data_IF_638230880534
#
_entry.id   IF_638230880534
#
_cell.length_a   1.000
_cell.length_b   1.000
_cell.length_c   1.000
_cell.angle_alpha   90.00
_cell.angle_beta   90.00
_cell.angle_gamma   90.00
#
_symmetry.space_group_name_H-M   'P 1'
#
loop_
_entity.id
_entity.type
_entity.pdbx_description
1 polymer ?
#
# COMPACT_ATOMS: atom_id res chain seq x y z
N UNK A 1 -29.61 17.12 -7.33
CA UNK A 1 -28.51 16.20 -7.32
C UNK A 1 -28.74 15.91 -8.78
N UNK A 2 -26.85 16.54 -9.38
CA UNK A 2 -26.36 16.59 -10.66
C UNK A 2 -26.34 15.57 -11.33
N UNK A 3 -26.89 14.87 -12.13
CA UNK A 3 -26.05 13.87 -13.31
C UNK A 3 -24.65 13.15 -13.47
N UNK A 4 -23.44 14.44 -12.78
CA UNK A 4 -22.54 14.52 -12.70
C UNK A 4 -22.10 13.51 -11.15
N UNK A 5 -22.96 13.68 -9.99
CA UNK A 5 -22.72 12.96 -9.33
C UNK A 5 -23.20 11.53 -9.31
N UNK A 6 -24.10 10.87 -9.73
CA UNK A 6 -24.39 9.66 -10.21
C UNK A 6 -23.16 9.14 -10.64
N UNK A 7 -22.90 9.83 -12.04
CA UNK A 7 -22.12 8.90 -13.01
C UNK A 7 -20.62 9.25 -12.02
N UNK A 8 -20.08 9.68 -10.95
CA UNK A 8 -19.11 9.21 -10.22
C UNK A 8 -19.07 8.41 -8.81
N UNK A 9 -20.61 8.47 -8.69
CA UNK A 9 -20.92 7.38 -7.63
C UNK A 9 -21.09 5.88 -8.38
N UNK A 10 -21.77 5.75 -9.59
CA UNK A 10 -21.27 4.28 -10.53
C UNK A 10 -20.53 3.99 -10.89
N UNK A 11 -19.10 4.90 -11.30
CA UNK A 11 -17.83 4.66 -11.52
C UNK A 11 -17.15 4.25 -9.74
N UNK A 12 -17.60 4.37 -9.03
CA UNK A 12 -16.87 4.45 -7.57
C UNK A 12 -16.96 3.01 -7.34
N UNK A 13 -18.35 2.46 -7.67
CA UNK A 13 -18.86 1.40 -6.94
C UNK A 13 -18.30 0.33 -8.03
N UNK A 14 -18.21 0.98 -9.44
CA UNK A 14 -17.07 -0.37 -10.13
C UNK A 14 -16.27 -0.49 -9.71
N UNK A 15 -15.36 0.48 -9.87
CA UNK A 15 -13.78 0.66 -8.96
C UNK A 15 -13.46 -0.15 -7.65
N UNK A 16 -15.13 -0.38 -6.32
CA UNK A 16 -14.80 -0.97 -5.50
C UNK A 16 -14.58 -2.45 -5.47
N UNK A 17 -15.44 -2.89 -6.76
CA UNK A 17 -15.82 -4.00 -7.15
C UNK A 17 -14.81 -4.44 -7.83
N UNK A 18 -13.74 -3.91 -8.61
CA UNK A 18 -12.60 -4.36 -9.27
C UNK A 18 -11.42 -4.35 -8.10
N UNK A 19 -11.10 -3.02 -7.35
CA UNK A 19 -10.45 -3.47 -6.48
C UNK A 19 -10.17 -4.99 -5.34
N UNK A 20 -11.23 -5.00 -5.01
CA UNK A 20 -11.62 -5.89 -4.44
C UNK A 20 -10.85 -7.46 -5.29
N UNK A 21 -11.77 -7.44 -6.22
CA UNK A 21 -11.12 -8.91 -7.26
C UNK A 21 -9.46 -8.33 -7.83
N UNK A 22 -8.99 -7.71 -7.95
CA UNK A 22 -7.36 -7.26 -7.80
C UNK A 22 -6.85 -7.73 -7.09
N UNK A 23 -7.08 -7.12 -5.42
CA UNK A 23 -6.41 -7.24 -4.38
C UNK A 23 -6.24 -9.66 -4.02
N UNK A 24 -7.55 -10.03 -4.46
CA UNK A 24 -7.74 -11.48 -4.22
C UNK A 24 -7.06 -12.16 -5.21
N UNK A 25 -7.29 -12.17 -6.48
CA UNK A 25 -7.33 -12.78 -7.71
C UNK A 25 -5.24 -12.29 -8.29
N UNK A 26 -4.98 -11.08 -7.97
CA UNK A 26 -4.11 -10.92 -8.71
C UNK A 26 -2.81 -10.47 -7.62
N UNK A 27 -3.18 -9.18 -6.89
CA UNK A 27 -2.27 -9.09 -5.85
C UNK A 27 -1.57 -10.12 -4.49
N UNK A 28 -2.22 -10.62 -4.26
CA UNK A 28 -2.22 -11.26 -3.03
C UNK A 28 -1.51 -12.82 -3.85
N UNK A 29 -2.17 -13.24 -5.15
CA UNK A 29 -1.36 -14.52 -5.75
C UNK A 29 0.09 -14.04 -5.90
N UNK A 30 0.25 -12.82 -6.78
CA UNK A 30 1.94 -11.95 -7.55
C UNK A 30 2.50 -11.74 -5.63
N UNK A 31 2.21 -11.62 -4.91
CA UNK A 31 2.27 -11.47 -3.26
C UNK A 31 3.61 -12.66 -2.44
N UNK A 32 2.40 -13.97 -3.03
CA UNK A 32 3.00 -15.08 -3.00
C UNK A 32 3.92 -15.67 -3.82
N UNK A 33 4.25 -15.22 -4.70
CA UNK A 33 5.93 -15.33 -4.95
C UNK A 33 7.44 -15.09 -4.18
N UNK A 34 6.98 -14.27 -3.22
CA UNK A 34 7.90 -13.55 -2.17
C UNK A 34 9.14 -13.23 -3.00
N UNK A 35 10.10 -13.12 -2.96
CA UNK A 35 11.02 -12.50 -3.32
C UNK A 35 10.98 -12.03 -4.68
N UNK A 36 10.56 -12.96 -5.39
CA UNK A 36 10.19 -12.58 -7.04
C UNK A 36 9.01 -12.33 -7.27
N UNK A 37 8.80 -11.56 -6.51
CA UNK A 37 7.23 -10.50 -7.12
C UNK A 37 7.72 -9.65 -7.24
N UNK A 38 6.44 -9.06 -8.18
CA UNK A 38 6.65 -8.11 -9.49
C UNK A 38 5.72 -6.69 -9.47
N UNK A 39 5.41 -6.58 -8.23
CA UNK A 39 4.19 -5.94 -7.44
C UNK A 39 4.58 -4.58 -7.53
N UNK A 40 6.01 -4.21 -7.15
CA UNK A 40 6.95 -2.90 -7.45
C UNK A 40 6.22 -2.09 -8.88
N UNK A 41 6.26 -3.00 -9.67
CA UNK A 41 6.23 -2.75 -11.38
C UNK A 41 4.68 -2.25 -11.53
N UNK A 42 4.12 -2.72 -10.90
CA UNK A 42 2.31 -2.56 -11.14
C UNK A 42 2.30 -1.57 -10.33
N UNK A 43 2.60 -1.46 -9.14
CA UNK A 43 2.56 -0.11 -8.09
C UNK A 43 3.07 1.14 -9.26
N UNK A 44 4.40 1.09 -9.49
CA UNK A 44 5.18 2.13 -10.63
C UNK A 44 4.38 2.47 -11.63
N UNK A 45 3.71 1.47 -12.03
CA UNK A 45 2.46 2.07 -13.21
C UNK A 45 1.12 2.53 -12.68
N UNK A 46 0.72 2.09 -11.71
CA UNK A 46 -0.30 3.14 -10.46
C UNK A 46 0.43 4.17 -10.40
N UNK A 47 0.96 4.65 -10.15
CA UNK A 47 1.70 5.84 -9.37
C UNK A 47 2.28 7.09 -10.48
N UNK A 48 2.80 6.37 -12.07
CA UNK A 48 2.95 6.96 -12.98
C UNK A 48 1.25 7.55 -13.22
N UNK A 49 0.42 6.40 -13.57
CA UNK A 49 -1.04 6.67 -14.25
C UNK A 49 -1.86 7.90 -13.02
N UNK A 50 -2.02 8.00 -12.10
CA UNK A 50 -2.41 8.63 -11.17
C UNK A 50 -2.06 9.61 -10.34
N UNK A 51 -0.53 9.57 -10.13
CA UNK A 51 -0.14 10.81 -9.44
C UNK A 51 0.19 11.87 -10.11
N UNK A 52 0.16 11.99 -11.56
CA UNK A 52 -0.30 13.19 -13.05
C UNK A 52 -1.62 13.60 -12.41
N UNK A 53 -2.13 13.24 -11.98
CA UNK A 53 -3.52 13.30 -11.92
C UNK A 53 -4.06 13.98 -11.04
N UNK A 54 -3.97 13.35 -9.54
CA UNK A 54 -3.57 13.87 -8.18
C UNK A 54 -3.40 15.06 -7.83
N UNK A 55 -2.42 15.36 -8.51
CA UNK A 55 -1.71 16.79 -8.72
C UNK A 55 -2.89 17.61 -9.62
N UNK A 56 -3.38 17.77 -9.96
CA UNK A 56 -4.18 18.56 -11.16
C UNK A 56 -5.58 18.71 -10.73
N UNK A 57 -6.08 20.25 -10.59
CA UNK A 57 -7.57 19.92 -10.95
C UNK A 57 -8.61 19.21 -11.16
N UNK A 58 -9.07 18.18 -10.29
CA UNK A 58 -10.05 16.77 -11.20
C UNK A 58 -11.18 17.33 -11.25
N UNK A 59 -11.45 16.24 -12.42
CA UNK A 59 -13.07 15.98 -12.80
C UNK A 59 -13.40 15.56 -11.84
N UNK A 60 -13.03 14.16 -10.81
CA UNK A 60 -13.50 13.77 -9.77
C UNK A 60 -12.60 14.22 -8.64
N UNK A 61 -13.63 13.62 -7.47
CA UNK A 61 -13.84 14.39 -6.11
C UNK A 61 -12.28 13.04 -5.60
N UNK A 62 -12.11 13.84 -4.13
CA UNK A 62 -10.95 12.93 -3.65
C UNK A 62 -11.24 11.64 -3.37
N UNK A 63 -12.20 11.16 -2.76
CA UNK A 63 -13.04 9.87 -2.59
C UNK A 63 -12.46 8.96 -3.62
N UNK A 64 -12.68 9.46 -5.34
CA UNK A 64 -12.30 8.78 -6.37
C UNK A 64 -10.94 8.06 -5.99
N UNK A 65 -10.22 9.20 -6.08
CA UNK A 65 -8.79 8.28 -6.04
C UNK A 65 -8.42 7.36 -4.54
N UNK A 66 -9.27 7.78 -3.42
CA UNK A 66 -9.03 6.72 -2.15
C UNK A 66 -8.78 5.54 -2.42
N UNK A 67 -9.83 5.02 -3.58
CA UNK A 67 -9.73 3.64 -3.77
C UNK A 67 -8.22 3.00 -4.24
N UNK A 68 -7.76 3.98 -5.23
CA UNK A 68 -6.60 3.37 -5.60
C UNK A 68 -5.16 4.02 -4.75
N UNK A 69 -5.39 4.91 -3.83
CA UNK A 69 -4.66 4.95 -2.86
C UNK A 69 -4.40 3.64 -1.94
N UNK A 70 -5.67 2.84 -1.29
CA UNK A 70 -5.87 1.65 -0.56
C UNK A 70 -5.12 0.63 -1.12
N UNK A 71 -5.96 0.14 -2.68
CA UNK A 71 -4.87 -0.48 -3.27
C UNK A 71 -3.36 -0.65 -3.58
N UNK A 72 -2.71 0.82 -3.99
CA UNK A 72 -1.33 1.27 -4.07
C UNK A 72 -0.67 0.83 -2.31
N UNK A 73 -1.32 0.87 -1.15
CA UNK A 73 -1.17 0.88 -0.19
C UNK A 73 -1.09 -0.53 0.52
N UNK A 74 -1.93 -1.62 -0.22
CA UNK A 74 -2.51 -2.72 -0.11
C UNK A 74 -1.23 -3.76 -1.11
N UNK A 75 -1.06 -3.28 -1.68
CA UNK A 75 0.41 -4.30 -2.31
C UNK A 75 1.64 -3.84 -2.10
N UNK A 76 1.95 -2.63 -1.39
CA UNK A 76 3.27 -2.36 -0.80
C UNK A 76 2.99 -3.78 0.58
N UNK A 77 1.93 -3.73 1.14
CA UNK A 77 2.07 -3.82 2.85
C UNK A 77 1.68 -5.56 2.24
N UNK A 78 1.05 -5.95 1.56
CA UNK A 78 1.41 -7.66 0.80
C UNK A 78 2.61 -8.28 0.41
N UNK A 79 3.15 -7.10 -1.00
CA UNK A 79 5.03 -7.40 -1.10
C UNK A 79 5.69 -7.38 0.43
N UNK A 80 5.54 -6.08 0.97
CA UNK A 80 6.49 -6.18 2.34
C UNK A 80 6.46 -7.37 3.34
N UNK A 81 4.60 -8.07 3.39
CA UNK A 81 5.31 -9.39 3.99
C UNK A 81 5.75 -10.95 3.58
N UNK A 82 6.14 -11.12 2.10
CA UNK A 82 6.17 -12.09 1.91
C UNK A 82 7.71 -11.96 1.13
N UNK A 83 8.58 -10.87 1.07
CA UNK A 83 9.64 -10.64 0.77
C UNK A 83 10.07 -10.69 1.97
N UNK A 84 11.72 -11.29 2.23
CA UNK A 84 12.07 -11.67 3.43
C UNK A 84 12.65 -10.28 4.13
N UNK A 85 13.02 -10.00 4.94
CA UNK A 85 13.65 -8.96 5.93
C UNK A 85 14.90 -8.84 5.36
N UNK A 86 15.65 -9.16 5.10
CA UNK A 86 17.04 -9.59 4.97
C UNK A 86 17.36 -9.28 3.06
N UNK A 87 16.39 -9.22 2.43
CA UNK A 87 16.17 -9.46 0.85
C UNK A 87 15.82 -7.89 0.38
N UNK A 88 17.47 -8.06 -0.81
CA UNK A 88 16.96 -6.54 -1.35
C UNK A 88 15.73 -6.00 -1.71
N UNK A 89 15.17 -6.83 -1.95
CA UNK A 89 13.59 -6.61 -2.95
C UNK A 89 13.03 -5.55 -1.27
N UNK A 90 13.62 -5.33 -0.15
CA UNK A 90 12.54 -4.90 0.98
C UNK A 90 13.19 -3.33 -0.06
N UNK A 91 14.64 -3.22 0.14
CA UNK A 91 15.21 -1.67 -0.04
C UNK A 91 14.75 -1.36 -1.69
N UNK A 92 14.62 -2.58 -2.39
CA UNK A 92 13.52 -2.04 -4.10
C UNK A 92 12.56 -1.34 -3.87
N UNK A 93 11.80 -2.24 -3.14
CA UNK A 93 10.20 -1.40 -2.90
C UNK A 93 10.38 -0.15 -2.32
N UNK A 94 11.07 0.07 -0.93
CA UNK A 94 11.19 1.04 -0.58
C UNK A 94 11.51 2.50 -1.46
N UNK A 95 12.75 2.48 -2.36
CA UNK A 95 13.58 3.17 -3.13
C UNK A 95 12.22 3.29 -4.19
N UNK A 96 11.64 2.38 -4.61
CA UNK A 96 10.75 2.70 -5.85
C UNK A 96 9.18 3.20 -5.37
N UNK A 97 9.34 3.38 -4.24
CA UNK A 97 8.10 3.88 -3.55
C UNK A 97 8.15 5.41 -3.46
N UNK A 98 9.26 5.38 -2.41
CA UNK A 98 9.90 7.14 -1.67
C UNK A 98 10.30 7.48 -2.68
N UNK A 99 10.70 7.02 -4.19
CA UNK A 99 12.09 8.12 -5.08
C UNK A 99 11.24 8.93 -6.06
N UNK A 100 10.59 8.40 -6.84
CA UNK A 100 10.62 8.69 -8.23
C UNK A 100 9.20 9.87 -8.52
N UNK A 101 8.08 9.44 -7.29
CA UNK A 101 7.15 9.84 -7.71
C UNK A 101 6.28 10.59 -6.24
N UNK A 102 7.09 11.59 -5.42
CA UNK A 102 7.14 12.27 -4.22
C UNK A 102 5.98 12.43 -3.59
N UNK A 103 5.01 13.18 -4.22
CA UNK A 103 3.71 13.31 -4.27
C UNK A 103 2.63 12.98 -3.43
N UNK A 104 2.45 11.83 -4.14
CA UNK A 104 1.56 10.90 -3.75
C UNK A 104 2.27 9.98 -2.36
N UNK A 105 3.40 9.97 -2.06
CA UNK A 105 3.79 9.06 -1.35
C UNK A 105 4.31 10.67 0.08
N UNK A 106 4.30 11.61 -0.44
CA UNK A 106 4.54 12.86 0.88
C UNK A 106 2.98 13.37 1.35
N UNK A 107 1.53 13.05 0.68
CA UNK A 107 0.59 13.86 1.07
C UNK A 107 0.28 12.47 2.07
N UNK A 108 0.46 10.99 1.56
CA UNK A 108 0.01 9.81 2.27
C UNK A 108 -0.93 9.98 3.13
N UNK A 109 -2.28 10.20 2.58
CA UNK A 109 -3.62 9.84 3.09
C UNK A 109 -3.91 8.82 3.39
N UNK A 110 -4.13 8.42 4.77
CA UNK A 110 -4.56 7.06 4.73
C UNK A 110 -3.53 5.53 4.85
N UNK A 111 -1.80 6.03 4.57
CA UNK A 111 -1.09 4.99 4.58
C UNK A 111 -0.47 4.67 5.73
N UNK A 112 -0.67 5.62 7.32
CA UNK A 112 -0.45 5.05 8.76
C UNK A 112 -1.37 4.30 8.53
N UNK A 113 -3.01 4.46 8.87
CA UNK A 113 -4.03 3.73 9.22
C UNK A 113 -4.13 2.57 8.54
N UNK A 114 -3.95 1.97 6.93
CA UNK A 114 -3.63 1.07 6.31
C UNK A 114 -2.49 0.24 6.72
N UNK A 115 -1.15 0.79 7.26
CA UNK A 115 -0.03 -0.16 7.63
C UNK A 115 -0.18 -0.42 8.68
N UNK A 116 -1.26 0.29 9.71
CA UNK A 116 -1.27 0.17 11.34
C UNK A 116 -2.87 -0.84 11.23
N UNK A 117 -3.35 -0.93 10.77
CA UNK A 117 -4.20 -2.28 10.32
C UNK A 117 -3.49 -3.65 10.32
N UNK A 118 -2.93 -3.43 9.41
CA UNK A 118 -1.98 -4.84 8.78
C UNK A 118 -0.96 -5.29 9.80
N UNK A 119 -0.07 -4.09 10.24
CA UNK A 119 0.73 -4.27 11.11
C UNK A 119 -0.36 -5.39 12.37
N UNK A 120 -1.35 -4.46 13.04
CA UNK A 120 -2.51 -4.98 13.81
C UNK A 120 -2.74 -6.46 13.91
N UNK A 121 -3.35 -6.31 12.40
CA UNK A 121 -3.32 -8.01 12.04
C UNK A 121 -1.96 -8.72 11.89
N UNK A 122 -1.09 -8.61 11.64
CA UNK A 122 0.03 -9.33 11.72
C UNK A 122 0.20 -9.75 12.96
N UNK A 123 0.59 -8.69 13.89
CA UNK A 123 0.89 -8.83 15.55
C UNK A 123 -0.13 -10.26 15.74
N UNK A 124 -1.17 -9.69 15.61
CA UNK A 124 -2.53 -10.72 16.56
C UNK A 124 -2.26 -12.22 15.27
N UNK A 125 -1.93 -12.60 14.26
CA UNK A 125 -1.69 -13.74 13.45
C UNK A 125 -0.27 -14.27 13.91
N UNK A 126 0.37 -12.85 14.58
CA UNK A 126 1.58 -13.44 14.76
C UNK A 126 2.15 -15.24 15.72
N UNK A 127 1.60 -15.87 16.29
CA UNK A 127 1.75 -16.68 17.17
C UNK A 127 0.67 -17.62 17.35
N UNK A 128 0.04 -17.65 15.75
CA UNK A 128 -0.86 -18.72 15.39
C UNK A 128 -0.01 -19.37 14.19
N UNK A 129 1.08 -19.23 13.52
CA UNK A 129 1.69 -19.75 12.89
C UNK A 129 3.17 -19.49 12.58
N UNK A 130 4.14 -20.13 11.92
CA UNK A 130 5.46 -19.65 11.61
C UNK A 130 5.32 -18.70 10.34
N UNK A 131 4.87 -19.09 9.44
CA UNK A 131 4.25 -18.17 8.26
C UNK A 131 3.74 -16.84 8.77
N UNK A 132 3.16 -16.57 9.56
CA UNK A 132 2.45 -15.30 10.66
C UNK A 132 3.77 -14.41 11.01
N UNK A 133 4.02 -15.44 11.85
CA UNK A 133 5.14 -14.61 12.02
C UNK A 133 6.54 -13.79 11.62
N UNK A 134 6.60 -14.58 10.36
CA UNK A 134 7.57 -14.22 9.40
C UNK A 134 7.10 -13.11 8.57
N UNK A 135 5.51 -12.70 8.10
CA UNK A 135 5.32 -11.82 7.69
C UNK A 135 5.05 -10.43 8.76
N UNK A 136 4.71 -11.08 9.50
CA UNK A 136 4.55 -9.49 11.19
C UNK A 136 6.26 -9.06 10.52
N UNK A 137 7.37 -9.93 10.72
CA UNK A 137 8.49 -9.72 10.65
C UNK A 137 9.00 -9.05 9.76
N UNK A 138 8.94 -9.28 8.85
CA UNK A 138 9.24 -8.74 7.40
C UNK A 138 8.35 -7.06 6.81
N UNK A 139 7.29 -7.13 7.54
CA UNK A 139 5.98 -6.29 8.00
C UNK A 139 7.11 -5.15 8.50
N UNK A 140 7.26 -5.43 9.22
CA UNK A 140 7.87 -4.33 10.71
C UNK A 140 9.49 -3.67 9.95
N UNK A 141 9.93 -4.70 9.59
CA UNK A 141 11.28 -4.14 8.67
C UNK A 141 11.15 -3.25 7.37
N UNK A 142 10.06 -3.79 7.00
CA UNK A 142 9.66 -2.70 5.51
C UNK A 142 9.22 -1.25 6.02
N UNK A 143 8.78 -1.37 7.52
CA UNK A 143 8.23 0.15 8.24
C UNK A 143 9.52 0.82 8.73
N UNK A 144 10.07 -0.16 9.05
CA UNK A 144 11.40 0.30 9.95
C UNK A 144 12.20 1.76 8.84
N UNK A 145 12.32 0.57 7.33
CA UNK A 145 12.72 1.37 6.30
C UNK A 145 11.90 2.30 5.68
N UNK A 146 10.97 2.28 5.61
CA UNK A 146 9.90 3.36 5.35
C UNK A 146 10.09 4.96 6.24
N UNK A 147 10.34 4.33 7.64
CA UNK A 147 10.46 5.67 8.23
C UNK A 147 11.72 5.93 8.27
N UNK A 148 13.15 5.23 8.27
CA UNK A 148 14.41 5.48 8.26
C UNK A 148 14.89 6.59 6.62
N UNK A 149 13.82 6.40 5.47
CA UNK A 149 13.78 7.46 4.68
C UNK A 149 13.03 8.25 4.38
N UNK A 150 12.48 8.80 5.83
CA UNK A 150 11.83 9.85 6.20
C UNK A 150 10.28 10.10 5.92
N UNK A 151 9.70 8.70 5.64
CA UNK A 151 8.44 8.74 5.04
C UNK A 151 7.57 8.55 6.71
N UNK A 152 6.70 9.21 6.66
CA UNK A 152 5.68 8.98 7.75
C UNK A 152 6.24 8.85 9.74
N UNK A 153 7.29 9.60 9.56
CA UNK A 153 8.39 9.36 10.95
C UNK A 153 7.33 9.61 11.87
N UNK A 154 6.30 10.65 12.05
CA UNK A 154 5.50 10.95 13.16
C UNK A 154 5.20 10.00 13.52
N UNK A 155 4.23 9.39 12.96
CA UNK A 155 2.94 8.16 12.54
C UNK A 155 3.21 6.87 12.65
N UNK A 156 4.20 6.49 11.69
CA UNK A 156 5.03 4.98 11.84
C UNK A 156 5.44 4.49 12.99
N UNK A 157 6.45 5.54 13.45
CA UNK A 157 7.30 5.34 14.75
C UNK A 157 6.19 4.75 15.62
N UNK A 158 5.09 5.13 16.03
CA UNK A 158 4.02 4.21 17.00
C UNK A 158 3.99 2.83 16.67
N UNK A 159 4.21 1.69 15.25
CA UNK A 159 4.14 0.58 15.25
C UNK A 159 4.79 -0.26 15.49
N UNK A 160 6.35 0.53 16.16
CA UNK A 160 7.43 0.01 17.14
C UNK A 160 7.56 -0.05 18.98
N UNK A 161 6.26 0.75 18.78
CA UNK A 161 6.34 1.11 21.12
C UNK A 161 4.73 0.53 21.40
N UNK A 162 3.72 -0.19 20.44
CA UNK A 162 2.93 -0.16 21.11
C UNK A 162 2.90 -1.87 21.66
N UNK A 163 3.72 -1.87 22.34
CA UNK A 163 3.92 -3.57 23.03
C UNK A 163 2.55 -3.76 24.23
#
# INVERSE_FOLDING_TARGET
MNHASEVEEQALRGHLKLSKIARREMFDREAARGNDNTLWKTMESVISQFGARYAQPTQFSIGYYEVHLHDLWYMFIASSQHIDDDHAGQDRLIRDSAGRHGRIWTDLPFLIEDVHDAWKKAVKEAPTCQQCARQCRNLTSAVARLVSVGVCVAGLGQCGLEH
#
